data_IF_671772845435
#
_entry.id   IF_671772845435
#
_cell.length_a   1.000
_cell.length_b   1.000
_cell.length_c   1.000
_cell.angle_alpha   90.00
_cell.angle_beta   90.00
_cell.angle_gamma   90.00
#
_symmetry.space_group_name_H-M   'P 1'
#
loop_
_entity.id
_entity.type
_entity.pdbx_description
1 polymer ?
#
# COMPACT_ATOMS: atom_id res chain seq x y z
N UNK A 1 8.70 -4.19 2.54
CA UNK A 1 9.26 -2.87 2.36
C UNK A 1 8.09 -2.06 3.24
N UNK A 2 6.63 -2.47 2.89
CA UNK A 2 5.52 -2.18 3.83
C UNK A 2 5.42 -2.08 5.55
N UNK A 3 6.06 -2.97 6.08
CA UNK A 3 6.33 -3.58 7.02
C UNK A 3 7.09 -2.42 8.46
N UNK A 4 6.24 -2.24 9.30
CA UNK A 4 6.84 -1.15 10.71
C UNK A 4 5.99 0.21 10.45
N UNK A 5 6.78 1.32 10.84
CA UNK A 5 5.56 2.53 10.79
C UNK A 5 6.17 3.26 9.99
N UNK A 6 5.98 3.52 8.99
CA UNK A 6 6.07 4.20 7.69
C UNK A 6 5.28 5.52 7.26
N UNK A 7 5.36 6.19 6.46
CA UNK A 7 4.83 7.24 5.92
C UNK A 7 4.40 7.29 4.63
N UNK A 8 3.30 7.56 4.66
CA UNK A 8 2.25 6.81 3.42
C UNK A 8 1.61 7.51 2.58
N UNK A 9 2.66 8.90 2.85
CA UNK A 9 2.00 9.96 1.99
C UNK A 9 1.58 9.77 0.92
N UNK A 10 2.45 9.19 -0.55
CA UNK A 10 2.46 9.02 -1.64
C UNK A 10 1.20 7.94 -1.65
N UNK A 11 0.84 7.12 -0.75
CA UNK A 11 -0.20 6.18 -0.85
C UNK A 11 -1.96 6.57 -0.79
N UNK A 12 -1.59 7.73 -0.50
CA UNK A 12 -3.51 8.53 -0.63
C UNK A 12 -3.38 9.52 -0.61
N UNK A 13 -4.35 10.40 -0.47
CA UNK A 13 -4.41 12.01 -1.14
C UNK A 13 -4.97 12.55 0.49
N UNK A 14 -4.20 13.00 1.26
CA UNK A 14 -4.07 13.20 2.41
C UNK A 14 -4.94 15.13 2.82
N UNK A 15 -5.60 14.97 3.72
CA UNK A 15 -6.10 16.55 4.24
C UNK A 15 -5.06 16.89 4.52
N UNK A 16 -5.37 18.28 4.73
CA UNK A 16 -3.93 19.21 5.03
C UNK A 16 -3.74 18.96 6.39
N UNK A 17 -4.65 18.57 7.62
CA UNK A 17 -3.72 18.00 9.12
C UNK A 17 -3.83 16.74 9.28
N UNK A 18 -3.97 16.09 8.15
CA UNK A 18 -3.91 14.53 7.78
C UNK A 18 -2.42 13.86 8.38
N UNK A 19 -2.28 12.86 9.62
CA UNK A 19 -1.13 12.31 9.56
C UNK A 19 -0.75 11.32 8.85
N UNK A 20 0.43 11.22 7.92
CA UNK A 20 0.41 10.11 7.02
C UNK A 20 1.28 8.77 7.18
N UNK A 21 1.54 8.90 8.89
CA UNK A 21 2.10 7.80 9.81
C UNK A 21 1.62 6.74 10.26
N UNK A 22 1.53 5.56 9.25
CA UNK A 22 0.74 4.27 9.59
C UNK A 22 1.56 2.85 10.15
N UNK A 23 1.45 2.12 10.94
CA UNK A 23 2.37 1.01 11.01
C UNK A 23 1.70 -0.50 10.65
N UNK A 24 2.24 -1.09 9.71
CA UNK A 24 2.11 -2.14 9.04
C UNK A 24 2.20 -3.70 9.87
N UNK A 25 1.45 -4.34 10.27
CA UNK A 25 2.17 -5.46 10.98
C UNK A 25 2.04 -6.52 10.61
N UNK A 26 1.28 -6.94 9.07
CA UNK A 26 1.47 -7.74 8.57
C UNK A 26 1.26 -7.22 7.34
N UNK A 27 2.13 -7.95 5.98
CA UNK A 27 2.32 -8.04 4.81
C UNK A 27 2.98 -8.57 3.79
N UNK A 28 1.88 -10.09 2.97
CA UNK A 28 2.24 -11.21 2.72
C UNK A 28 1.16 -11.23 1.54
N UNK A 29 2.02 -11.89 0.50
CA UNK A 29 1.23 -12.44 -0.70
C UNK A 29 1.01 -13.65 -0.32
N UNK A 30 0.09 -14.75 -0.61
CA UNK A 30 -0.49 -15.96 -0.50
C UNK A 30 -0.89 -16.59 -1.57
N UNK A 31 -0.78 -17.39 -1.92
CA UNK A 31 -1.54 -18.43 -3.07
C UNK A 31 -2.61 -19.86 -3.15
N UNK A 32 -3.91 -19.25 -3.15
CA UNK A 32 -5.43 -20.39 -2.59
C UNK A 32 -5.81 -20.97 -3.75
N UNK A 33 -5.45 -21.78 -4.63
CA UNK A 33 -6.40 -22.32 -5.64
C UNK A 33 -6.09 -21.40 -6.76
N UNK A 34 -7.06 -20.46 -7.38
CA UNK A 34 -6.52 -20.03 -8.63
C UNK A 34 -6.64 -18.11 -8.30
N UNK A 35 -6.53 -18.57 -7.18
CA UNK A 35 -6.59 -16.99 -6.22
C UNK A 35 -5.29 -16.49 -5.77
N UNK A 36 -4.45 -15.30 -5.87
CA UNK A 36 -3.27 -14.50 -5.00
C UNK A 36 -4.12 -13.66 -3.99
N UNK A 37 -4.03 -13.98 -2.59
CA UNK A 37 -4.44 -13.04 -1.33
C UNK A 37 -3.70 -12.70 -0.88
N UNK A 38 -3.53 -10.97 -0.94
CA UNK A 38 -2.53 -10.35 -0.33
C UNK A 38 -3.31 -10.01 1.07
N UNK A 39 -2.67 -10.38 2.14
CA UNK A 39 -2.93 -9.96 3.41
C UNK A 39 -2.59 -8.59 4.09
N UNK A 40 -2.60 -7.99 4.98
CA UNK A 40 -2.68 -6.66 5.29
C UNK A 40 -3.06 -6.40 6.88
N UNK A 41 -2.20 -6.09 7.39
CA UNK A 41 -2.97 -5.88 8.95
C UNK A 41 -2.26 -4.46 9.31
N UNK A 42 -3.28 -3.36 10.60
CA UNK A 42 -2.10 -2.48 10.99
C UNK A 42 -3.08 -1.84 12.12
N UNK A 43 -2.94 -0.99 12.34
CA UNK A 43 -3.32 0.02 13.34
C UNK A 43 -4.40 1.17 12.68
N UNK A 44 -4.22 1.35 11.78
CA UNK A 44 -5.11 2.22 10.64
C UNK A 44 -5.11 2.26 9.52
N UNK A 45 -5.95 2.68 7.94
CA UNK A 45 -5.33 2.78 7.09
C UNK A 45 -5.74 4.22 6.35
N UNK A 46 -5.27 4.99 5.63
CA UNK A 46 -5.86 5.84 5.21
C UNK A 46 -6.39 5.37 3.76
N UNK A 47 -7.24 6.65 3.07
CA UNK A 47 -8.28 6.74 2.37
C UNK A 47 -6.98 6.14 0.58
N UNK A 48 -7.79 5.10 0.17
CA UNK A 48 -7.36 4.07 -0.75
C UNK A 48 -5.40 3.94 -0.38
N UNK A 49 -5.42 3.88 0.75
CA UNK A 49 -4.02 3.63 0.76
C UNK A 49 -3.87 1.66 0.80
N UNK A 50 -4.73 1.23 1.11
CA UNK A 50 -4.28 -0.45 0.72
C UNK A 50 -4.67 -0.65 -1.01
N UNK A 51 -5.46 -0.34 -2.18
CA UNK A 51 -5.49 0.06 -2.95
C UNK A 51 -4.21 0.35 -3.59
N UNK A 52 -3.34 1.01 -3.36
CA UNK A 52 -2.18 1.68 -3.56
C UNK A 52 -1.21 0.80 -3.57
N UNK A 53 -1.14 0.33 -2.03
CA UNK A 53 0.08 -0.84 -2.25
C UNK A 53 -0.48 -1.65 -2.74
N UNK A 54 -1.59 -2.18 -2.82
CA UNK A 54 -1.32 -3.08 -4.05
C UNK A 54 -1.10 -3.31 -5.56
N UNK A 55 -1.77 -2.10 -5.95
CA UNK A 55 -1.05 -1.24 -6.80
C UNK A 55 0.23 -1.27 -7.43
N UNK A 56 0.98 -0.59 -6.33
CA UNK A 56 2.38 -0.25 -6.54
C UNK A 56 3.09 -1.41 -6.81
N UNK A 57 2.74 -2.57 -5.78
CA UNK A 57 3.29 -3.87 -5.41
C UNK A 57 3.60 -4.82 -7.19
N UNK A 58 1.92 -4.45 -7.73
CA UNK A 58 1.62 -4.96 -9.81
C UNK A 58 2.82 -4.27 -10.33
N UNK A 59 2.72 -2.50 -9.68
CA UNK A 59 3.29 -2.06 -10.65
C UNK A 59 4.94 -3.13 -10.83
N UNK A 60 5.75 -3.00 -9.99
CA UNK A 60 6.94 -3.11 -9.53
C UNK A 60 6.50 -4.68 -10.51
N UNK A 61 6.24 -5.91 -10.25
CA UNK A 61 5.57 -7.18 -11.05
C UNK A 61 5.89 -6.87 -12.77
N UNK A 62 4.93 -5.44 -12.77
CA UNK A 62 4.84 -5.43 -14.25
C UNK A 62 6.40 -4.55 -14.83
N UNK A 63 7.52 -4.01 -14.20
CA UNK A 63 8.73 -3.52 -14.42
C UNK A 63 8.33 -1.88 -14.54
N UNK A 64 7.32 -1.63 -14.14
CA UNK A 64 7.04 -0.04 -14.12
C UNK A 64 7.37 0.86 -13.35
N UNK A 65 8.03 0.21 -12.09
CA UNK A 65 8.60 1.20 -10.93
C UNK A 65 9.84 0.25 -9.76
N UNK A 66 10.51 0.46 -9.55
CA UNK A 66 11.67 -0.56 -9.06
C UNK A 66 11.08 -0.10 -7.29
N UNK A 67 11.79 -1.54 -6.70
CA UNK A 67 11.38 -1.64 -5.31
C UNK A 67 12.26 -0.35 -4.39
N UNK A 68 13.42 -0.34 -5.18
CA UNK A 68 13.52 1.23 -4.35
C UNK A 68 13.02 2.19 -4.43
N UNK A 69 12.27 2.77 -5.30
CA UNK A 69 11.68 3.76 -5.50
C UNK A 69 10.20 3.64 -4.20
N UNK A 70 10.08 2.33 -4.07
CA UNK A 70 8.43 2.13 -3.09
C UNK A 70 9.57 2.39 -1.72
N UNK A 71 10.66 1.55 -1.08
CA UNK A 71 11.56 1.72 -0.33
C UNK A 71 11.88 3.50 0.16
N UNK A 72 12.31 4.33 -0.79
CA UNK A 72 12.11 5.93 -0.37
C UNK A 72 10.88 6.62 -0.32
N UNK A 73 9.58 6.06 -0.74
CA UNK A 73 8.47 6.69 -0.93
C UNK A 73 8.19 6.12 0.63
N UNK A 74 8.69 5.69 1.20
CA UNK A 74 8.01 4.80 2.69
C UNK A 74 8.87 6.13 3.70
N UNK A 75 9.83 6.87 3.48
CA UNK A 75 10.90 7.06 4.59
C UNK A 75 10.95 8.62 3.88
N UNK A 76 11.08 9.17 2.52
CA UNK A 76 11.00 10.30 2.49
C UNK A 76 10.35 10.39 0.95
N UNK A 77 8.83 11.23 1.25
CA UNK A 77 7.92 10.95 -0.05
C UNK A 77 8.29 11.57 -0.98
N UNK A 78 7.77 11.68 -2.43
CA UNK A 78 7.76 12.02 -3.84
C UNK A 78 6.82 13.10 -3.76
N UNK A 79 7.41 13.70 -4.58
CA UNK A 79 6.63 15.22 -4.83
C UNK A 79 5.05 14.64 -5.19
N UNK A 80 4.93 13.51 -5.93
CA UNK A 80 3.75 12.97 -6.40
C UNK A 80 3.20 12.05 -6.15
N UNK A 81 2.14 11.83 -5.03
CA UNK A 81 0.89 10.11 -5.20
C UNK A 81 1.44 9.85 -5.90
N UNK A 82 1.70 8.01 -5.47
CA UNK A 82 1.57 7.16 -6.75
C UNK A 82 -0.10 7.20 -7.71
N UNK A 83 0.30 6.85 -8.45
CA UNK A 83 -1.21 6.46 -9.73
C UNK A 83 -1.52 5.04 -10.00
N UNK A 84 -1.26 4.21 -9.06
CA UNK A 84 -0.81 2.86 -9.33
C UNK A 84 -2.12 2.56 -8.36
N UNK A 85 -3.74 2.60 -8.47
CA UNK A 85 -4.50 1.94 -7.86
C UNK A 85 -4.89 1.31 -8.02
N UNK A 86 -5.60 0.11 -7.62
CA UNK A 86 -6.19 -0.91 -7.76
C UNK A 86 -7.50 -0.41 -7.68
N UNK A 87 -8.91 -1.11 -8.40
CA UNK A 87 -10.57 -0.52 -8.75
C UNK A 87 -10.91 -1.35 -7.12
N UNK A 88 -11.84 -0.48 -6.31
CA UNK A 88 -12.54 -1.16 -5.38
C UNK A 88 -12.94 -2.61 -5.30
N UNK A 89 -13.66 -2.62 -6.62
CA UNK A 89 -14.16 -4.02 -6.89
C UNK A 89 -13.29 -4.75 -6.92
N UNK A 90 -12.07 -4.91 -7.39
CA UNK A 90 -11.24 -5.93 -7.76
C UNK A 90 -10.39 -6.39 -6.18
N UNK A 91 -11.07 -6.14 -4.86
CA UNK A 91 -9.80 -6.29 -4.00
C UNK A 91 -11.00 -6.62 -3.19
N UNK A 92 -10.61 -7.75 -2.33
CA UNK A 92 -11.63 -8.03 -1.10
C UNK A 92 -10.47 -7.59 -0.14
N UNK A 93 -11.51 -6.73 1.02
CA UNK A 93 -10.69 -6.79 2.25
C UNK A 93 -11.08 -6.97 3.57
N UNK A 94 -11.28 -8.28 3.12
CA UNK A 94 -11.93 -9.35 4.38
C UNK A 94 -10.79 -9.85 5.55
N UNK A 95 -9.44 -9.54 5.30
CA UNK A 95 -8.00 -10.11 6.24
C UNK A 95 -7.77 -8.05 6.62
N UNK A 96 -8.31 -7.59 6.93
CA UNK A 96 -7.84 -6.38 7.35
C UNK A 96 -8.46 -6.28 8.53
N UNK A 97 -7.14 -6.19 9.68
CA UNK A 97 -7.54 -6.13 10.84
C UNK A 97 -6.61 -4.27 11.48
N UNK A 98 -7.19 -3.29 12.31
CA UNK A 98 -7.21 -2.34 12.81
C UNK A 98 -6.59 -2.77 14.61
#
# INVERSE_FOLDING_TARGET
SFLGKNNFTNYSKLRVDQNPFREVTTSKWTKSSQYFIYTITGNSFLHNMVRSIVGVQLAVDEGKISIATINTSLKTPLEERFKYVVPADGLYLWKIKY
#
